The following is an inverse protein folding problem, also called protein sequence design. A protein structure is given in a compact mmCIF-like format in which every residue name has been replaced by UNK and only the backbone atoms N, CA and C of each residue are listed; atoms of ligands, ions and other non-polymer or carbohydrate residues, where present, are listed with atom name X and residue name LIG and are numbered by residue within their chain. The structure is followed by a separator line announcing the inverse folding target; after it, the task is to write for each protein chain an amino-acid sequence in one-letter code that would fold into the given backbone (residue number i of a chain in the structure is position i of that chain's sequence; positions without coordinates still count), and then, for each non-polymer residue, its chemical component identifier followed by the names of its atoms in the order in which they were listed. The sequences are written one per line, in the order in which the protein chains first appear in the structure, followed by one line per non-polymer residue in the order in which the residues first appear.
data_IF_735356155471
#
_entry.id   IF_735356155471
#
_cell.length_a   1.000
_cell.length_b   1.000
_cell.length_c   1.000
_cell.angle_alpha   90.00
_cell.angle_beta   90.00
_cell.angle_gamma   90.00
#
_symmetry.space_group_name_H-M   'P 1'
#
loop_
_entity.id
_entity.type
_entity.pdbx_description
1 polymer ?
#
# COMPACT_ATOMS: atom_id res chain seq x y z
N UNK A 1 28.69 -3.40 5.81
CA UNK A 1 27.79 -3.10 6.36
C UNK A 1 26.65 -3.30 5.94
N UNK A 2 25.18 -3.04 7.24
CA UNK A 2 23.98 -3.91 6.12
C UNK A 2 23.07 -2.72 5.24
N UNK A 3 23.34 -1.70 5.22
CA UNK A 3 22.85 -0.79 4.13
C UNK A 3 23.73 -0.25 2.97
N UNK A 4 24.83 -1.74 2.70
CA UNK A 4 25.56 -1.72 1.51
C UNK A 4 25.57 -2.93 0.88
N UNK A 5 24.09 -3.66 1.01
CA UNK A 5 23.83 -4.42 -0.29
C UNK A 5 22.96 -3.85 -1.29
N UNK A 6 22.77 -4.58 -2.12
CA UNK A 6 22.58 -4.10 -3.72
C UNK A 6 20.60 -3.73 -3.52
N UNK A 7 20.03 -3.98 -2.33
CA UNK A 7 18.73 -3.54 -2.14
C UNK A 7 18.46 -2.20 -1.45
N UNK A 8 19.00 -2.44 -0.43
CA UNK A 8 19.17 -0.65 0.01
C UNK A 8 19.72 0.14 -0.74
N UNK A 9 20.91 -0.26 -1.43
CA UNK A 9 21.16 0.95 -2.44
C UNK A 9 20.09 1.68 -2.91
N UNK A 10 18.98 0.86 -3.54
CA UNK A 10 17.95 0.81 -4.59
C UNK A 10 16.79 1.87 -3.64
N UNK A 11 16.52 1.36 -2.30
CA UNK A 11 15.84 2.15 -1.35
C UNK A 11 16.66 3.52 -1.16
N UNK A 12 17.72 4.19 -1.40
CA UNK A 12 18.55 4.86 -1.00
C UNK A 12 18.09 5.33 -2.25
N UNK A 13 18.04 4.89 -3.66
CA UNK A 13 17.92 5.79 -5.18
C UNK A 13 16.40 6.65 -4.89
N UNK A 14 15.63 5.98 -4.21
CA UNK A 14 14.09 6.08 -4.27
C UNK A 14 13.69 7.23 -3.66
N UNK A 15 14.44 7.10 -2.06
CA UNK A 15 14.57 8.39 -1.17
C UNK A 15 15.19 9.11 -1.87
N UNK A 16 16.02 9.61 -2.73
CA UNK A 16 16.95 10.65 -2.89
C UNK A 16 15.91 10.92 -4.19
N UNK A 17 14.81 10.50 -5.26
CA UNK A 17 14.40 10.87 -6.47
C UNK A 17 13.21 11.38 -5.93
N UNK A 18 12.30 10.69 -4.68
CA UNK A 18 11.49 11.36 -4.12
C UNK A 18 11.24 12.55 -3.02
N UNK A 19 12.57 13.02 -2.55
CA UNK A 19 13.22 13.81 -1.84
C UNK A 19 12.32 14.91 -1.75
N UNK A 20 12.11 15.83 -3.04
CA UNK A 20 11.90 17.12 -3.30
C UNK A 20 10.17 17.16 -4.10
N UNK A 21 9.70 16.05 -4.47
CA UNK A 21 8.37 15.65 -4.34
C UNK A 21 7.09 15.62 -3.43
N UNK A 22 5.83 15.84 -4.09
CA UNK A 22 4.64 15.48 -2.92
C UNK A 22 4.86 14.08 -3.04
N UNK A 23 4.87 13.79 -1.65
CA UNK A 23 4.68 12.25 -1.29
C UNK A 23 3.29 11.79 -0.71
N UNK A 24 3.53 10.91 -1.02
CA UNK A 24 2.36 10.09 -0.20
C UNK A 24 2.49 8.14 -0.37
N UNK A 25 2.57 7.34 0.76
CA UNK A 25 2.82 6.25 0.72
C UNK A 25 1.39 5.43 1.40
N UNK A 26 1.40 4.38 -0.46
CA UNK A 26 0.16 3.09 0.17
C UNK A 26 0.97 2.07 0.70
N UNK A 27 0.90 1.60 1.38
CA UNK A 27 1.03 0.32 2.43
C UNK A 27 0.06 -0.72 2.52
N UNK A 28 1.02 -1.90 2.04
CA UNK A 28 -0.20 -3.08 1.79
C UNK A 28 -0.02 -4.25 2.01
N UNK A 29 -0.43 -4.65 3.36
CA UNK A 29 -0.01 -5.93 4.34
C UNK A 29 -0.91 -6.49 4.88
N UNK A 30 -1.31 -7.97 4.77
CA UNK A 30 -2.93 -8.43 5.07
C UNK A 30 -1.92 -8.16 6.90
N UNK A 31 -0.88 -9.42 7.33
CA UNK A 31 -0.55 -9.29 8.46
C UNK A 31 0.14 -8.09 9.53
N UNK A 32 1.19 -7.20 8.76
CA UNK A 32 1.82 -6.07 8.81
C UNK A 32 3.33 -6.88 9.66
N UNK A 33 3.44 -8.39 8.93
CA UNK A 33 4.63 -9.16 9.85
C UNK A 33 5.81 -9.44 8.41
N UNK A 34 5.16 -9.36 7.13
CA UNK A 34 6.04 -9.63 6.00
C UNK A 34 7.27 -8.73 6.56
N UNK A 35 8.20 -9.45 5.99
CA UNK A 35 9.89 -8.59 6.16
C UNK A 35 10.20 -7.19 5.54
N UNK A 36 10.02 -8.00 3.99
CA UNK A 36 10.29 -6.96 3.06
C UNK A 36 9.56 -5.33 2.91
N UNK A 37 7.83 -5.62 3.01
CA UNK A 37 7.33 -4.69 3.14
C UNK A 37 7.66 -3.75 4.04
N UNK A 38 7.59 -4.56 5.81
CA UNK A 38 7.96 -3.75 6.71
C UNK A 38 9.27 -3.01 6.90
N UNK A 39 10.15 -3.35 6.32
CA UNK A 39 11.62 -2.95 6.24
C UNK A 39 11.51 -1.27 5.48
N UNK A 40 10.34 -1.21 4.11
CA UNK A 40 10.23 -0.17 3.23
C UNK A 40 9.87 0.33 3.52
N UNK A 41 8.61 0.18 4.36
CA UNK A 41 7.79 1.04 5.05
C UNK A 41 8.23 1.90 6.41
N UNK A 42 8.86 1.16 6.64
CA UNK A 42 10.09 1.68 8.56
C UNK A 42 10.52 3.11 7.67
N UNK A 43 11.31 2.62 6.74
CA UNK A 43 12.57 3.75 6.17
C UNK A 43 11.47 4.83 5.18
N UNK A 44 9.90 4.57 4.79
CA UNK A 44 9.56 5.59 3.99
C UNK A 44 9.15 6.71 5.32
N UNK A 45 8.37 5.78 6.27
CA UNK A 45 7.69 6.38 7.20
C UNK A 45 8.88 7.16 7.51
N UNK A 46 9.90 7.05 8.38
CA UNK A 46 11.38 7.54 8.79
C UNK A 46 11.13 9.44 7.75
N UNK A 47 11.34 8.51 6.66
CA UNK A 47 11.39 9.92 5.42
C UNK A 47 10.19 10.78 5.80
N UNK A 48 8.97 10.23 5.62
CA UNK A 48 8.18 11.34 5.54
C UNK A 48 7.54 12.24 7.15
N UNK A 49 8.28 11.66 8.53
CA UNK A 49 8.20 11.99 9.34
C UNK A 49 9.12 13.45 9.37
N UNK A 50 10.33 13.36 8.83
CA UNK A 50 11.17 14.03 8.98
C UNK A 50 10.79 15.20 7.65
N UNK A 51 10.10 14.93 6.19
CA UNK A 51 9.72 15.89 5.49
C UNK A 51 8.75 16.49 5.89
N UNK A 52 7.66 15.73 6.37
CA UNK A 52 6.31 16.26 6.80
C UNK A 52 6.31 16.62 8.34
N UNK A 53 6.51 15.97 9.15
CA UNK A 53 6.28 16.39 10.52
C UNK A 53 5.22 15.52 11.07
N UNK A 54 4.12 16.48 11.74
CA UNK A 54 2.64 15.90 12.02
C UNK A 54 2.09 15.52 10.58
N UNK A 55 2.07 16.03 9.62
CA UNK A 55 1.61 15.87 8.43
C UNK A 55 1.17 14.58 7.63
N UNK A 56 2.65 13.95 8.34
CA UNK A 56 2.47 12.57 7.93
C UNK A 56 1.18 11.50 7.98
N UNK A 57 0.64 11.69 9.38
CA UNK A 57 -1.03 11.20 9.20
C UNK A 57 -1.65 10.87 8.29
N UNK A 58 -1.27 11.94 7.70
CA UNK A 58 -2.50 12.45 6.09
C UNK A 58 -1.68 11.81 4.74
N UNK A 59 -0.60 11.57 4.79
CA UNK A 59 0.47 11.07 3.92
C UNK A 59 0.41 9.97 3.57
N UNK A 60 -0.03 8.84 4.60
CA UNK A 60 -0.06 7.40 4.75
C UNK A 60 -1.47 6.90 4.33
N UNK A 61 -1.56 5.64 3.61
CA UNK A 61 -2.52 5.24 3.66
C UNK A 61 -2.40 3.30 4.11
N UNK A 62 -2.95 2.97 5.01
CA UNK A 62 -2.42 1.53 5.17
C UNK A 62 -3.64 0.71 4.79
N UNK A 63 -3.60 -0.28 3.98
CA UNK A 63 -4.38 -1.37 3.10
C UNK A 63 -3.87 -2.80 3.62
N UNK A 64 -4.88 -3.23 4.70
CA UNK A 64 -4.60 -4.02 5.64
C UNK A 64 -5.88 -5.20 6.07
N UNK A 65 -5.47 -6.06 7.02
CA UNK A 65 -6.55 -6.36 7.75
C UNK A 65 -7.53 -6.18 8.28
N UNK A 66 -9.10 -6.37 8.66
CA UNK A 66 -9.86 -5.61 9.18
C UNK A 66 -9.53 -5.38 10.60
N UNK A 67 -9.20 -6.48 11.16
CA UNK A 67 -9.40 -6.90 12.88
C UNK A 67 -8.15 -7.09 13.46
N UNK A 68 -7.00 -7.85 12.71
CA UNK A 68 -5.86 -8.34 13.51
C UNK A 68 -4.44 -7.78 12.56
N UNK A 69 -3.49 -7.60 13.03
CA UNK A 69 -2.34 -7.51 12.60
C UNK A 69 -1.36 -6.14 13.62
N UNK A 70 0.22 -6.09 12.91
CA UNK A 70 0.61 -5.08 13.30
C UNK A 70 0.49 -3.82 12.75
N UNK A 71 0.29 -3.84 11.72
CA UNK A 71 -0.40 -2.76 10.65
C UNK A 71 -1.22 -2.14 10.84
N UNK A 72 -2.31 -2.88 11.32
CA UNK A 72 -3.58 -2.17 11.52
C UNK A 72 -3.58 -1.91 12.93
N UNK A 73 -2.86 -1.91 14.20
CA UNK A 73 -2.63 -1.28 15.04
C UNK A 73 -2.08 -0.19 15.03
N UNK A 74 -0.72 -0.29 13.89
CA UNK A 74 -0.01 1.10 13.85
C UNK A 74 -0.97 2.16 13.35
N UNK A 75 -1.76 1.72 12.13
CA UNK A 75 -2.61 2.24 11.65
C UNK A 75 -3.51 3.15 12.32
N UNK A 76 -4.32 2.70 13.24
CA UNK A 76 -5.20 2.99 14.48
C UNK A 76 -4.08 3.96 15.25
N UNK A 77 -2.99 3.68 15.70
CA UNK A 77 -2.36 4.34 16.66
C UNK A 77 -1.98 5.37 16.00
N UNK A 78 -1.17 5.48 14.80
CA UNK A 78 -0.72 7.07 14.29
C UNK A 78 -2.11 7.35 13.02
N UNK A 79 -3.62 7.33 13.49
CA UNK A 79 -4.56 7.41 12.59
C UNK A 79 -4.19 8.01 11.04
N UNK A 80 -3.89 6.37 10.48
CA UNK A 80 -3.45 6.50 8.84
C UNK A 80 -4.76 6.10 8.53
N UNK A 81 -4.71 6.76 7.00
CA UNK A 81 -6.36 6.36 6.24
C UNK A 81 -6.15 4.80 5.96
N UNK A 82 -7.12 4.06 6.22
CA UNK A 82 -7.17 2.35 6.35
C UNK A 82 -8.09 1.98 4.70
N UNK A 83 -7.81 1.33 4.56
CA UNK A 83 -9.01 0.10 3.61
C UNK A 83 -8.58 -1.34 3.95
N UNK A 84 -9.32 -2.54 3.85
CA UNK A 84 -9.19 -3.78 4.00
C UNK A 84 -9.09 -4.32 3.04
N UNK A 85 -8.82 -5.24 3.57
CA UNK A 85 -8.03 -6.54 2.71
C UNK A 85 -9.19 -7.54 2.97
N UNK A 86 -10.27 -8.20 2.16
CA UNK A 86 -10.76 -8.89 2.85
C UNK A 86 -10.33 -10.40 2.96
N UNK A 87 -10.96 -11.18 3.99
CA UNK A 87 -10.15 -12.18 4.49
C UNK A 87 -10.30 -13.46 3.70
N UNK A 88 -11.79 -13.55 2.99
CA UNK A 88 -11.80 -14.41 1.75
C UNK A 88 -11.27 -14.55 0.67
N UNK A 89 -10.26 -13.24 0.61
CA UNK A 89 -9.98 -13.50 -0.85
C UNK A 89 -8.17 -13.40 -0.66
N UNK A 90 -7.51 -14.37 -1.43
CA UNK A 90 -5.92 -14.54 -1.11
C UNK A 90 -5.24 -13.35 -2.09
N UNK A 91 -3.59 -12.90 -2.11
CA UNK A 91 -3.48 -12.03 -1.93
C UNK A 91 -3.71 -11.92 -3.49
N UNK A 92 -3.16 -13.25 -4.48
CA UNK A 92 -3.26 -13.33 -5.86
C UNK A 92 -4.48 -12.95 -6.55
N UNK A 93 -5.42 -13.05 -6.08
CA UNK A 93 -7.02 -12.90 -6.18
C UNK A 93 -7.50 -11.26 -6.15
N UNK A 94 -6.81 -10.03 -5.46
CA UNK A 94 -6.87 -9.23 -5.09
C UNK A 94 -7.12 -7.88 -5.41
N UNK A 95 -6.69 -8.06 -7.11
CA UNK A 95 -7.00 -6.72 -7.90
C UNK A 95 -8.10 -6.42 -7.99
N UNK A 96 -9.40 -6.75 -7.49
CA UNK A 96 -10.50 -6.07 -7.00
C UNK A 96 -11.09 -5.92 -5.97
N UNK A 97 -9.93 -5.38 -5.38
CA UNK A 97 -10.07 -5.10 -3.78
C UNK A 97 -9.45 -3.89 -3.68
N UNK A 98 -9.06 -3.00 -2.92
CA UNK A 98 -8.43 -1.90 -2.32
C UNK A 98 -6.92 -2.03 -2.80
N UNK A 99 -6.60 -3.23 -2.55
CA UNK A 99 -5.11 -3.91 -2.88
C UNK A 99 -4.60 -3.62 -4.14
N UNK A 100 -5.72 -3.60 -5.16
CA UNK A 100 -5.55 -3.11 -6.43
C UNK A 100 -6.01 -2.15 -7.16
N UNK A 101 -6.98 -2.03 -6.65
CA UNK A 101 -8.20 -0.63 -6.87
C UNK A 101 -7.53 0.72 -6.51
N UNK A 102 -6.99 0.58 -5.43
CA UNK A 102 -6.13 2.26 -4.73
C UNK A 102 -5.20 2.64 -5.96
N UNK A 103 -4.20 2.13 -6.16
CA UNK A 103 -2.92 2.07 -7.19
C UNK A 103 -3.66 2.31 -8.47
N UNK A 104 -4.57 1.38 -9.04
CA UNK A 104 -5.08 1.74 -10.27
C UNK A 104 -5.77 3.06 -10.26
N UNK A 105 -6.69 3.33 -9.55
CA UNK A 105 -7.03 4.63 -9.57
C UNK A 105 -6.48 6.00 -8.98
N UNK A 106 -5.45 5.47 -8.28
CA UNK A 106 -4.24 7.10 -8.14
C UNK A 106 -3.46 6.83 -9.88
N UNK A 107 -3.19 5.69 -10.34
CA UNK A 107 -2.75 6.33 -11.71
C UNK A 107 -3.44 6.88 -12.91
N UNK A 108 -4.90 6.89 -12.77
CA UNK A 108 -5.65 7.97 -13.55
C UNK A 108 -6.65 6.79 -13.78
N UNK A 109 -6.39 5.49 -14.03
CA UNK A 109 -7.25 4.51 -14.82
C UNK A 109 -8.93 4.40 -14.16
N UNK A 110 -9.69 4.09 -14.88
CA UNK A 110 -11.36 4.35 -14.47
C UNK A 110 -11.54 2.81 -14.06
N UNK A 111 -11.62 3.05 -12.78
CA UNK A 111 -11.80 1.58 -11.82
C UNK A 111 -13.18 1.25 -12.30
N UNK A 112 -14.25 1.99 -12.91
CA UNK A 112 -15.16 1.42 -13.04
C UNK A 112 -15.45 0.79 -13.96
N UNK A 113 -15.01 1.51 -15.18
CA UNK A 113 -14.74 0.30 -16.33
C UNK A 113 -13.98 -1.13 -16.20
N UNK A 114 -13.21 -0.77 -15.13
CA UNK A 114 -12.64 -2.03 -15.05
C UNK A 114 -13.30 -3.21 -14.38
N UNK A 115 -14.68 -3.10 -13.16
CA UNK A 115 -15.59 -3.69 -12.64
C UNK A 115 -16.70 -3.89 -13.92
N UNK A 116 -16.88 -3.17 -15.38
CA UNK A 116 -17.61 -3.55 -15.78
C UNK A 116 -17.14 -4.62 -17.15
N UNK A 117 -16.21 -4.42 -17.49
CA UNK A 117 -15.42 -5.49 -17.55
C UNK A 117 -15.49 -6.92 -17.35
N UNK A 118 -15.33 -6.70 -15.82
CA UNK A 118 -14.80 -8.38 -14.84
C UNK A 118 -16.63 -8.86 -14.75
N UNK A 119 -17.88 -7.21 -14.40
CA UNK A 119 -18.66 -8.23 -14.67
C UNK A 119 -19.74 -9.04 -16.22
N UNK A 120 -18.86 -8.12 -17.44
CA UNK A 120 -19.06 -9.07 -18.34
C UNK A 120 -18.43 -9.86 -18.48
N UNK A 121 -16.98 -10.30 -18.25
CA UNK A 121 -16.29 -11.45 -18.52
C UNK A 121 -17.10 -12.92 -17.69
N UNK A 122 -17.88 -12.24 -16.68
CA UNK A 122 -18.55 -13.45 -15.58
C UNK A 122 -19.67 -14.12 -16.38
N UNK A 123 -20.50 -12.70 -17.24
CA UNK A 123 -21.65 -13.23 -17.88
C UNK A 123 -20.93 -14.26 -18.79
N UNK A 124 -20.21 -14.23 -19.58
CA UNK A 124 -19.84 -14.75 -20.54
C UNK A 124 -19.28 -16.12 -20.00
N UNK A 125 -18.82 -16.63 -19.11
CA UNK A 125 -18.73 -17.90 -18.76
C UNK A 125 -19.68 -19.08 -17.85
N UNK A 126 -20.97 -18.51 -18.59
CA UNK A 126 -21.98 -19.47 -18.33
C UNK A 126 -21.90 -20.09 -19.23
N UNK A 127 -21.36 -20.47 -20.20
CA UNK A 127 -21.81 -21.57 -21.31
C UNK A 127 -20.48 -22.90 -20.98
#
# INVERSE_FOLDING_TARGET
MWYNKPRFKKQNIVLDYIKDKNVMVNVISKSGTTLEPSIAFDLLLDFLVKKYGEETTKRVIATTDAEHGTLLELAKEKNFKRYVVPDNIGGRFSVLTPVGLLPIAVAGFDIEALFRGAEKAKSEEEY
#
